data_IF_528253167741
#
_entry.id   IF_528253167741
#
_cell.length_a   1.000
_cell.length_b   1.000
_cell.length_c   1.000
_cell.angle_alpha   90.00
_cell.angle_beta   90.00
_cell.angle_gamma   90.00
#
_symmetry.space_group_name_H-M   'P 1'
#
loop_
_entity.id
_entity.type
_entity.pdbx_description
1 polymer ?
#
# COMPACT_ATOMS: atom_id res chain seq x y z
N UNK A 1 -15.15 20.14 9.30
CA UNK A 1 -14.80 18.36 8.92
C UNK A 1 -13.25 18.13 9.52
N UNK A 2 -13.21 17.64 10.77
CA UNK A 2 -11.66 17.03 10.62
C UNK A 2 -11.47 15.66 9.71
N UNK A 3 -10.33 15.89 8.97
CA UNK A 3 -9.95 14.43 8.65
C UNK A 3 -9.13 14.30 9.91
N UNK A 4 -8.58 12.18 9.42
CA UNK A 4 -7.69 12.12 10.58
C UNK A 4 -6.49 10.97 9.33
N UNK A 5 -5.41 11.97 9.01
CA UNK A 5 -4.86 11.35 7.73
C UNK A 5 -4.08 9.85 8.11
N UNK A 6 -4.00 9.70 6.64
CA UNK A 6 -3.23 8.08 7.33
C UNK A 6 -4.25 6.83 8.01
N UNK A 7 -5.62 7.08 8.15
CA UNK A 7 -7.14 6.30 8.62
C UNK A 7 -7.58 6.00 7.26
N UNK A 8 -8.06 4.60 6.97
CA UNK A 8 -8.93 3.68 6.20
C UNK A 8 -8.38 3.93 4.71
N UNK A 9 -9.03 2.45 3.79
CA UNK A 9 -8.30 2.37 2.93
C UNK A 9 -9.53 1.89 1.82
N UNK A 10 -9.30 2.06 0.41
CA UNK A 10 -10.18 1.79 -0.14
C UNK A 10 -10.38 -0.07 -0.66
N UNK A 11 -9.29 -0.56 -0.32
CA UNK A 11 -9.50 -2.08 -0.73
C UNK A 11 -9.13 -2.66 1.11
N UNK A 12 -8.41 -2.25 1.97
CA UNK A 12 -7.70 -2.96 2.91
C UNK A 12 -8.57 -2.45 4.09
N UNK A 13 -9.98 -3.38 4.50
CA UNK A 13 -10.65 -3.06 5.43
C UNK A 13 -10.66 -3.50 6.99
N UNK A 14 -9.70 -4.93 7.06
CA UNK A 14 -9.05 -5.15 8.49
C UNK A 14 -7.90 -4.45 8.72
N UNK A 15 -6.71 -4.84 7.99
CA UNK A 15 -5.79 -4.04 8.23
C UNK A 15 -4.83 -3.83 6.68
N UNK A 16 -4.30 -3.10 6.24
CA UNK A 16 -3.13 -2.70 5.73
C UNK A 16 -1.54 -3.57 6.15
N UNK A 17 -1.58 -4.45 5.10
CA UNK A 17 0.01 -4.92 5.08
C UNK A 17 1.01 -4.23 5.10
N UNK A 18 1.18 -3.35 4.32
CA UNK A 18 2.49 -2.24 4.35
C UNK A 18 2.05 -1.49 5.37
N UNK A 19 1.53 -0.91 5.81
CA UNK A 19 1.24 -0.26 7.64
C UNK A 19 2.05 -1.19 8.53
N UNK A 20 1.51 -2.65 8.79
CA UNK A 20 2.24 -3.32 9.44
C UNK A 20 4.05 -3.28 9.27
N UNK A 21 3.94 -4.08 8.08
CA UNK A 21 5.56 -3.72 7.90
C UNK A 21 6.12 -2.24 8.32
N UNK A 22 5.49 -1.10 8.31
CA UNK A 22 6.59 0.13 8.57
C UNK A 22 6.46 0.25 9.95
N UNK A 23 5.36 -0.05 10.97
CA UNK A 23 4.73 -0.34 11.98
C UNK A 23 5.91 -0.85 12.68
N UNK A 24 6.60 -2.01 12.25
CA UNK A 24 7.59 -2.98 12.85
C UNK A 24 9.10 -2.72 12.73
N UNK A 25 9.65 -1.41 11.61
CA UNK A 25 10.28 -0.81 12.41
C UNK A 25 10.46 0.62 12.68
N UNK A 26 9.40 1.19 12.90
CA UNK A 26 8.90 2.47 13.19
C UNK A 26 9.60 2.80 14.21
N UNK A 27 9.26 1.94 15.59
CA UNK A 27 9.83 1.88 17.10
C UNK A 27 11.08 1.77 17.11
N UNK A 28 11.81 0.89 16.44
CA UNK A 28 13.04 0.54 16.71
C UNK A 28 13.73 2.03 15.78
N UNK A 29 13.29 2.08 14.95
CA UNK A 29 14.26 3.58 14.37
C UNK A 29 13.75 5.21 15.29
N UNK A 30 12.80 4.96 15.75
CA UNK A 30 12.39 5.74 16.89
C UNK A 30 12.85 5.72 18.09
N UNK A 31 13.73 4.53 18.80
CA UNK A 31 14.80 4.59 19.60
C UNK A 31 15.78 4.86 19.43
N UNK A 32 16.85 4.84 18.05
CA UNK A 32 18.03 4.62 17.74
C UNK A 32 17.41 6.52 17.33
N UNK A 33 16.96 7.20 17.17
CA UNK A 33 16.65 8.45 16.96
C UNK A 33 16.41 8.94 18.06
N UNK A 34 16.12 8.71 19.40
CA UNK A 34 15.61 9.53 20.34
C UNK A 34 14.27 10.09 20.24
N UNK A 35 13.33 9.46 19.42
CA UNK A 35 12.07 10.16 19.07
C UNK A 35 10.96 9.00 19.40
N UNK A 36 10.87 8.76 20.74
CA UNK A 36 9.95 7.57 21.65
C UNK A 36 8.56 8.40 21.72
N UNK A 37 8.99 9.36 21.91
CA UNK A 37 7.60 10.10 22.81
C UNK A 37 6.90 10.60 21.37
N UNK A 38 7.20 11.21 20.19
CA UNK A 38 6.32 11.00 19.16
C UNK A 38 5.95 9.93 18.55
N UNK A 39 6.31 8.78 18.48
CA UNK A 39 5.95 7.39 18.34
C UNK A 39 4.84 6.79 19.31
N UNK A 40 5.12 7.72 20.51
CA UNK A 40 3.75 7.24 21.68
C UNK A 40 2.21 7.57 21.18
N UNK A 41 2.48 8.74 20.55
CA UNK A 41 1.84 9.96 20.08
C UNK A 41 1.09 9.25 18.91
N UNK A 42 1.71 8.49 17.66
CA UNK A 42 1.28 7.23 17.01
C UNK A 42 0.70 6.59 17.17
N UNK A 43 1.47 5.67 18.26
CA UNK A 43 0.15 4.79 19.05
C UNK A 43 -1.11 5.04 19.37
N UNK A 44 -1.01 5.98 20.30
CA UNK A 44 -2.31 6.27 20.66
C UNK A 44 -3.12 6.63 19.46
N UNK A 45 -2.71 7.69 18.69
CA UNK A 45 -4.06 7.75 17.56
C UNK A 45 -4.25 6.65 16.70
N UNK A 46 -3.11 6.08 16.53
CA UNK A 46 -3.66 4.43 15.77
C UNK A 46 -4.75 3.60 16.47
N UNK A 47 -4.51 3.71 17.60
CA UNK A 47 -5.76 3.33 19.03
C UNK A 47 -7.06 4.15 18.93
N UNK A 48 -7.19 4.65 18.66
CA UNK A 48 -8.14 5.95 19.21
C UNK A 48 -8.87 6.30 18.07
N UNK A 49 -7.94 6.66 16.64
CA UNK A 49 -8.54 7.25 15.99
C UNK A 49 -9.92 6.34 15.11
N UNK A 50 -9.80 5.16 14.73
CA UNK A 50 -10.58 3.93 14.02
C UNK A 50 -12.07 4.11 15.25
N UNK A 51 -12.43 4.11 16.02
CA UNK A 51 -13.26 4.12 16.85
C UNK A 51 -13.97 5.55 16.78
N UNK A 52 -13.10 7.22 17.13
CA UNK A 52 -13.66 8.25 16.70
C UNK A 52 -14.12 8.19 15.35
N UNK A 53 -13.88 7.80 14.27
CA UNK A 53 -14.25 7.58 12.83
C UNK A 53 -15.30 7.09 12.61
N UNK A 54 -15.67 5.76 13.15
CA UNK A 54 -16.78 5.03 13.29
C UNK A 54 -17.80 5.50 13.90
N UNK A 55 -17.61 6.19 14.87
CA UNK A 55 -18.76 6.81 15.85
C UNK A 55 -19.13 8.12 15.14
N UNK A 56 -18.58 8.76 13.72
CA UNK A 56 -19.19 9.82 13.02
C UNK A 56 -19.80 9.21 11.93
N UNK A 57 -19.08 7.31 11.12
CA UNK A 57 -19.62 7.27 9.93
C UNK A 57 -20.39 5.93 9.88
N UNK A 58 -21.60 5.90 10.51
CA UNK A 58 -22.45 4.70 11.27
C UNK A 58 -22.20 3.20 9.43
N UNK A 59 -22.13 3.83 8.92
CA UNK A 59 -22.24 3.25 7.57
C UNK A 59 -20.40 2.16 7.26
N UNK A 60 -19.39 3.26 8.18
CA UNK A 60 -18.33 2.38 7.77
C UNK A 60 -18.44 1.28 8.51
N UNK A 61 -17.68 -0.11 8.13
CA UNK A 61 -17.56 -1.30 8.91
C UNK A 61 -16.57 -1.33 9.50
N UNK A 62 -15.26 -0.61 8.80
CA UNK A 62 -13.99 -0.74 9.95
C UNK A 62 -13.03 0.58 8.99
N UNK A 63 -12.07 0.57 10.20
CA UNK A 63 -10.81 1.86 9.71
C UNK A 63 -9.87 1.34 10.40
N UNK A 64 -8.67 1.52 9.48
CA UNK A 64 -7.25 1.19 10.21
C UNK A 64 -6.40 2.01 9.58
N UNK A 65 -4.87 1.74 10.56
CA UNK A 65 -3.91 2.94 9.34
C UNK A 65 -4.05 1.86 8.05
N UNK A 66 -3.36 3.16 7.52
CA UNK A 66 -2.66 2.69 5.65
C UNK A 66 -1.76 2.83 5.50
N UNK A 67 -0.64 2.82 4.58
CA UNK A 67 0.48 3.19 4.70
C UNK A 67 1.12 4.24 4.89
N UNK A 68 0.35 5.63 4.83
CA UNK A 68 0.46 7.07 4.92
C UNK A 68 0.76 7.21 6.60
N UNK A 69 0.38 6.67 7.34
CA UNK A 69 -0.02 6.62 8.81
C UNK A 69 1.09 7.04 8.86
N UNK A 70 2.54 6.11 8.77
CA UNK A 70 3.62 5.55 9.50
C UNK A 70 4.56 6.28 8.59
N UNK A 71 4.78 6.19 6.78
CA UNK A 71 5.49 6.49 6.43
C UNK A 71 5.96 7.88 6.09
N UNK A 72 5.19 8.89 6.89
CA UNK A 72 5.75 10.40 7.04
C UNK A 72 6.73 10.45 8.35
N UNK A 73 5.90 9.85 9.33
CA UNK A 73 7.33 9.76 10.55
C UNK A 73 8.60 9.28 10.03
N UNK A 74 8.47 7.87 9.52
CA UNK A 74 9.89 7.44 8.90
C UNK A 74 10.42 8.75 7.90
N UNK A 75 10.18 9.15 7.01
CA UNK A 75 10.75 9.64 6.41
C UNK A 75 11.03 11.27 7.26
N UNK A 76 10.48 11.21 7.99
CA UNK A 76 10.89 12.57 8.76
C UNK A 76 12.10 12.09 9.66
N UNK A 77 12.10 11.09 10.50
CA UNK A 77 13.14 10.70 11.21
C UNK A 77 14.46 10.25 10.79
N UNK A 78 14.32 9.83 9.27
CA UNK A 78 15.49 9.84 8.08
C UNK A 78 16.12 10.78 7.21
N UNK A 79 15.20 12.26 7.82
CA UNK A 79 15.89 13.80 7.16
C UNK A 79 15.28 13.88 6.28
N UNK A 80 14.60 12.72 5.54
CA UNK A 80 13.94 13.42 4.13
C UNK A 80 13.14 14.32 4.06
N UNK A 81 13.55 15.11 2.86
CA UNK A 81 12.80 16.68 2.75
C UNK A 81 10.98 16.39 2.42
N UNK A 82 10.21 16.96 3.30
CA UNK A 82 8.68 17.09 2.86
C UNK A 82 8.47 16.55 1.24
N UNK A 83 9.11 17.61 0.65
CA UNK A 83 8.87 17.37 -0.71
C UNK A 83 9.36 16.20 -1.43
N UNK A 84 9.68 15.51 -0.79
CA UNK A 84 10.23 13.97 -1.80
C UNK A 84 9.00 13.19 -1.02
N UNK A 85 8.66 13.35 -0.25
CA UNK A 85 7.64 12.40 -0.06
C UNK A 85 6.44 11.24 -1.00
N UNK A 86 5.65 12.22 -1.40
CA UNK A 86 5.38 11.78 -2.81
C UNK A 86 6.29 11.64 -4.28
N UNK A 87 7.08 12.09 -4.64
CA UNK A 87 7.63 11.59 -5.64
C UNK A 87 8.24 10.28 -4.63
N UNK A 88 8.75 10.27 -3.98
CA UNK A 88 9.16 8.44 -3.17
C UNK A 88 8.23 7.71 -3.16
N UNK A 89 7.02 8.10 -2.91
CA UNK A 89 5.68 6.94 -2.89
C UNK A 89 5.64 6.98 -5.01
N UNK A 90 5.52 7.67 -5.28
CA UNK A 90 5.51 7.55 -6.86
C UNK A 90 6.41 6.78 -7.52
N UNK A 91 8.17 6.66 -7.32
CA UNK A 91 9.11 6.04 -7.68
C UNK A 91 8.58 4.70 -7.20
N UNK A 92 8.24 4.60 -6.15
CA UNK A 92 8.00 3.18 -5.56
C UNK A 92 6.65 2.07 -6.53
N UNK A 93 6.21 3.14 -6.84
CA UNK A 93 4.66 3.02 -8.06
C UNK A 93 5.20 2.62 -9.72
N UNK A 94 6.37 3.36 -9.85
CA UNK A 94 6.73 3.41 -11.49
C UNK A 94 6.39 2.20 -12.47
N UNK A 95 7.19 0.54 -11.59
CA UNK A 95 7.18 -0.11 -11.97
C UNK A 95 5.79 -1.43 -12.29
N UNK A 96 4.59 -0.94 -11.10
CA UNK A 96 3.66 -1.33 -11.47
C UNK A 96 2.77 -0.41 -12.30
N UNK A 97 3.12 0.71 -12.23
CA UNK A 97 2.48 1.53 -13.59
C UNK A 97 2.92 1.01 -15.05
N UNK A 98 4.13 1.03 -15.15
CA UNK A 98 4.29 0.44 -16.41
C UNK A 98 4.19 -1.02 -16.58
N UNK A 99 4.19 -1.86 -15.96
CA UNK A 99 3.48 -3.67 -16.39
C UNK A 99 1.82 -3.02 -17.01
N UNK A 100 1.61 -2.33 -15.84
CA UNK A 100 -0.20 -1.80 -16.14
C UNK A 100 -0.31 -1.20 -17.88
N UNK A 101 1.04 0.00 -17.99
CA UNK A 101 0.91 0.51 -19.32
C UNK A 101 1.10 -0.56 -20.32
N UNK A 102 1.92 -1.60 -20.31
CA UNK A 102 2.10 -2.58 -21.34
C UNK A 102 1.03 -3.16 -21.34
N UNK A 103 0.17 -4.01 -20.56
CA UNK A 103 -0.44 -4.77 -20.91
C UNK A 103 -1.64 -3.79 -21.41
N UNK A 104 -2.17 -2.39 -20.68
CA UNK A 104 -3.18 -1.53 -21.70
C UNK A 104 -2.59 -1.83 -23.15
N UNK A 105 -1.59 -1.43 -23.12
CA UNK A 105 -0.85 -0.90 -25.35
C UNK A 105 -1.11 -2.56 -25.70
N UNK A 106 -0.94 -3.35 -24.63
CA UNK A 106 -1.14 -4.96 -25.52
C UNK A 106 -2.59 -5.36 -25.82
N UNK A 107 -3.61 -5.22 -24.90
CA UNK A 107 -4.93 -5.35 -24.36
C UNK A 107 -6.23 -4.64 -25.06
N UNK A 108 -5.56 -3.54 -25.26
CA UNK A 108 -6.95 -2.35 -25.39
C UNK A 108 -6.24 -1.35 -25.72
N UNK A 109 -6.79 0.09 -26.33
CA UNK A 109 -6.61 1.23 -27.13
C UNK A 109 -7.64 2.23 -26.30
N UNK A 110 -8.32 1.09 -25.54
CA UNK A 110 -9.13 2.49 -23.98
C UNK A 110 -9.00 1.99 -22.59
N UNK A 111 -9.01 3.49 -22.27
CA UNK A 111 -8.74 3.68 -21.06
C UNK A 111 -10.00 2.56 -20.46
N UNK A 112 -9.07 1.24 -19.97
CA UNK A 112 -10.10 0.92 -18.76
C UNK A 112 -10.60 1.44 -17.52
N UNK A 113 -11.58 1.25 -17.37
CA UNK A 113 -11.33 1.16 -15.80
C UNK A 113 -12.50 -0.28 -15.24
N UNK A 114 -11.20 -0.95 -14.63
CA UNK A 114 -12.12 -2.92 -14.40
C UNK A 114 -12.63 -2.61 -12.70
N UNK A 115 -13.41 -3.53 -12.63
CA UNK A 115 -14.01 -3.97 -11.29
C UNK A 115 -12.79 -4.66 -11.25
N UNK A 116 -12.26 -4.83 -10.14
CA UNK A 116 -11.24 -6.23 -9.79
C UNK A 116 -11.92 -7.15 -9.35
N UNK A 117 -12.24 -8.09 -9.82
CA UNK A 117 -12.55 -9.75 -9.48
C UNK A 117 -11.21 -10.44 -9.97
N UNK A 118 -10.79 -11.28 -9.08
CA UNK A 118 -10.07 -12.19 -9.17
C UNK A 118 -10.32 -13.50 -9.81
N UNK A 119 -10.58 -13.72 -11.34
CA UNK A 119 -11.12 -14.66 -11.76
C UNK A 119 -10.36 -15.99 -11.57
N UNK A 120 -8.96 -16.32 -11.37
CA UNK A 120 -8.20 -16.90 -10.94
C UNK A 120 -7.61 -18.20 -9.62
N UNK A 121 -7.94 -18.96 -9.38
CA UNK A 121 -7.66 -19.27 -8.73
C UNK A 121 -6.21 -19.03 -7.44
N UNK A 122 -6.49 -18.98 -6.02
CA UNK A 122 -5.64 -19.23 -5.29
C UNK A 122 -4.20 -19.78 -6.06
N UNK A 123 -2.84 -19.03 -6.31
CA UNK A 123 -2.03 -19.59 -6.08
C UNK A 123 -0.66 -19.42 -5.32
N UNK A 124 0.05 -20.46 -4.83
CA UNK A 124 1.15 -20.44 -4.19
C UNK A 124 2.01 -19.26 -4.27
N UNK A 125 2.56 -18.41 -3.51
CA UNK A 125 3.78 -17.62 -3.88
C UNK A 125 5.20 -18.04 -4.54
N UNK A 126 5.63 -18.31 -5.63
CA UNK A 126 6.49 -18.87 -6.01
C UNK A 126 8.09 -18.21 -5.80
N UNK A 127 8.62 -17.91 -5.29
CA UNK A 127 9.92 -17.19 -5.03
C UNK A 127 10.88 -17.33 -6.08
N UNK A 128 11.06 -16.04 -6.54
CA UNK A 128 12.29 -15.64 -7.36
C UNK A 128 12.81 -17.06 -8.23
N UNK A 129 14.11 -17.10 -7.00
CA UNK A 129 14.97 -18.42 -6.89
C UNK A 129 14.60 -19.43 -7.59
N UNK A 130 13.12 -20.04 -6.94
CA UNK A 130 12.62 -21.17 -7.39
C UNK A 130 11.84 -21.13 -9.09
N UNK A 131 11.73 -19.81 -9.24
CA UNK A 131 10.91 -19.80 -10.98
C UNK A 131 11.78 -20.53 -11.53
N UNK A 132 11.56 -21.67 -12.28
CA UNK A 132 12.31 -21.90 -13.68
C UNK A 132 12.32 -21.32 -14.24
N UNK A 133 13.11 -20.86 -14.74
CA UNK A 133 12.55 -19.92 -16.71
C UNK A 133 12.34 -20.76 -17.13
N UNK A 134 11.09 -20.59 -17.57
CA UNK A 134 10.46 -21.22 -18.40
C UNK A 134 9.24 -20.00 -19.27
N UNK A 135 10.10 -19.50 -20.31
CA UNK A 135 9.24 -18.87 -21.22
C UNK A 135 8.78 -19.54 -22.58
N UNK A 136 8.35 -20.94 -21.85
CA UNK A 136 7.31 -21.62 -23.14
C UNK A 136 6.05 -20.81 -23.39
N UNK A 137 6.40 -20.29 -24.79
CA UNK A 137 5.71 -19.59 -26.00
C UNK A 137 4.36 -20.25 -25.94
N UNK A 138 3.79 -20.02 -25.19
CA UNK A 138 1.89 -20.53 -25.49
C UNK A 138 1.07 -19.03 -25.93
N UNK A 139 1.50 -18.96 -27.18
CA UNK A 139 1.02 -17.71 -27.95
C UNK A 139 -0.50 -18.57 -28.27
N UNK A 140 -1.70 -18.10 -27.73
CA UNK A 140 -2.76 -18.97 -28.62
C UNK A 140 -2.63 -18.55 -30.15
N UNK A 141 -2.70 -20.03 -30.83
CA UNK A 141 -2.57 -19.51 -32.22
C UNK A 141 -3.75 -18.62 -32.93
N UNK A 142 -3.32 -17.74 -33.40
CA UNK A 142 -4.30 -16.83 -34.52
C UNK A 142 -4.93 -17.97 -35.23
N UNK A 143 -5.95 -18.41 -35.39
CA UNK A 143 -6.50 -19.33 -35.87
C UNK A 143 -7.48 -17.96 -37.13
N UNK A 144 -7.13 -18.46 -38.39
CA UNK A 144 -7.65 -17.30 -39.51
C UNK A 144 -9.41 -17.25 -39.34
#
# INVERSE_FOLDING_TARGET
QGLIYGMGHAVYTKSDPRALVFKSFVKQLAEEKGRMDDYRIYETVERIAPELILSKRPHATSVTANVDFYSGFVYDMLGIPRELYTPLFATARIVGWSAHRLEELITSNKILRPAYVNVVQPREYIPLEKRRGGCSDNRPGTGR
#
